data_IF_045140485443
#
_entry.id   IF_045140485443
#
_cell.length_a   1.000
_cell.length_b   1.000
_cell.length_c   1.000
_cell.angle_alpha   90.00
_cell.angle_beta   90.00
_cell.angle_gamma   90.00
#
_symmetry.space_group_name_H-M   'P 1'
#
loop_
_entity.id
_entity.type
_entity.pdbx_description
1 polymer ?
#
# COMPACT_ATOMS: atom_id res chain seq x y z
N UNK A 1 -20.13 -3.44 -3.56
CA UNK A 1 -19.19 -2.48 -3.96
C UNK A 1 -19.26 -3.58 -5.77
N UNK A 2 -19.05 -2.40 -6.88
CA UNK A 2 -18.81 -2.86 -7.95
C UNK A 2 -17.70 -1.72 -9.00
N UNK A 3 -16.58 -2.35 -9.12
CA UNK A 3 -15.83 -1.63 -9.81
C UNK A 3 -14.98 -2.07 -11.01
N UNK A 4 -14.48 -1.59 -12.37
CA UNK A 4 -13.93 -2.28 -13.21
C UNK A 4 -12.54 -1.34 -13.47
N UNK A 5 -11.88 -2.01 -13.84
CA UNK A 5 -10.18 -1.40 -13.93
C UNK A 5 -9.34 -1.65 -15.03
N UNK A 6 -8.24 -1.66 -15.32
CA UNK A 6 -7.06 -2.32 -15.90
C UNK A 6 -6.39 -2.84 -14.87
N UNK A 7 -5.85 -4.36 -15.12
CA UNK A 7 -5.21 -5.16 -14.78
C UNK A 7 -3.64 -4.84 -14.43
N UNK A 8 -3.07 -3.46 -15.14
CA UNK A 8 -1.87 -3.66 -14.64
C UNK A 8 -1.67 -2.53 -13.55
N UNK A 9 -2.89 -1.73 -13.63
CA UNK A 9 -2.70 -0.38 -12.63
C UNK A 9 -2.83 -0.98 -11.14
N UNK A 10 -4.19 -2.11 -11.65
CA UNK A 10 -4.57 -2.95 -10.01
C UNK A 10 -3.10 -3.77 -9.65
N UNK A 11 -2.61 -4.35 -10.22
CA UNK A 11 -1.28 -4.91 -9.96
C UNK A 11 -0.24 -4.24 -9.36
N UNK A 12 -0.19 -3.12 -10.15
CA UNK A 12 1.13 -1.79 -9.24
C UNK A 12 0.64 -1.33 -8.07
N UNK A 13 -0.74 -1.20 -7.75
CA UNK A 13 -0.84 -0.80 -6.69
C UNK A 13 -1.21 -1.16 -5.77
N UNK A 14 -1.54 -2.92 -6.02
CA UNK A 14 -1.46 -3.76 -4.70
C UNK A 14 0.41 -4.02 -4.55
N UNK A 15 1.05 -4.34 -5.33
CA UNK A 15 2.65 -4.43 -5.32
C UNK A 15 2.92 -3.60 -4.42
N UNK A 16 2.41 -2.62 -4.38
CA UNK A 16 3.56 -0.92 -3.59
C UNK A 16 2.58 -1.38 -2.42
N UNK A 17 1.32 -1.41 -2.12
CA UNK A 17 0.88 -1.65 -0.63
C UNK A 17 1.00 -2.55 0.05
N UNK A 18 1.06 -3.97 -1.00
CA UNK A 18 1.66 -5.30 -0.02
C UNK A 18 3.01 -4.73 0.94
N UNK A 19 3.69 -4.05 0.20
CA UNK A 19 5.27 -3.83 0.88
C UNK A 19 5.32 -3.12 2.01
N UNK A 20 3.75 -2.73 2.97
CA UNK A 20 3.61 -2.57 4.34
C UNK A 20 3.18 -3.35 4.77
N UNK A 21 2.96 -4.96 4.08
CA UNK A 21 2.37 -6.10 5.40
C UNK A 21 3.41 -6.90 5.64
N UNK A 22 3.88 -7.28 6.40
CA UNK A 22 4.85 -7.58 7.58
C UNK A 22 4.61 -9.36 7.43
N UNK A 23 3.46 -9.79 7.08
CA UNK A 23 2.87 -10.86 7.12
C UNK A 23 3.03 -11.92 8.58
N UNK A 24 3.04 -11.23 9.85
CA UNK A 24 3.07 -11.61 11.04
C UNK A 24 2.61 -10.56 11.92
N UNK A 25 1.51 -10.41 11.96
CA UNK A 25 0.66 -9.69 12.59
C UNK A 25 -0.26 -10.10 13.81
N UNK A 26 -0.33 -9.48 14.61
CA UNK A 26 -0.87 -10.00 16.00
C UNK A 26 -2.70 -9.91 15.46
N UNK A 27 -2.54 -8.98 14.56
CA UNK A 27 -4.18 -8.78 13.79
C UNK A 27 -4.07 -9.30 12.71
N UNK A 28 -4.74 -10.40 12.51
CA UNK A 28 -5.56 -11.13 11.03
C UNK A 28 -5.86 -9.84 9.85
N UNK A 29 -6.64 -8.81 10.26
CA UNK A 29 -7.12 -8.07 9.15
C UNK A 29 -5.82 -7.42 8.54
N UNK A 30 -4.28 -7.23 9.16
CA UNK A 30 -3.36 -6.44 8.84
C UNK A 30 -2.70 -7.54 7.59
N UNK A 31 -3.23 -8.61 7.79
CA UNK A 31 -2.39 -9.55 6.66
C UNK A 31 -3.48 -9.12 5.25
N UNK A 32 -4.67 -8.67 5.60
CA UNK A 32 -5.44 -8.11 4.36
C UNK A 32 -4.89 -7.01 3.22
N UNK A 33 -5.45 -6.39 2.45
CA UNK A 33 -5.42 -5.30 1.83
C UNK A 33 -7.13 -4.53 1.88
N UNK A 34 -6.88 -3.35 2.49
CA UNK A 34 -8.22 -2.34 2.49
C UNK A 34 -8.25 -1.79 0.90
N UNK A 35 -9.07 -2.33 0.63
CA UNK A 35 -9.70 -1.55 -0.77
C UNK A 35 -11.01 -0.75 -0.42
N UNK A 36 -11.21 0.47 -1.30
CA UNK A 36 -11.93 1.40 -1.44
C UNK A 36 -12.07 1.91 -2.31
N UNK A 37 -13.86 1.64 -2.93
CA UNK A 37 -13.83 2.29 -4.26
C UNK A 37 -15.32 3.73 -4.26
N UNK A 38 -14.54 4.78 -4.77
CA UNK A 38 -15.50 5.93 -4.18
C UNK A 38 -15.13 6.90 -5.34
N UNK A 39 -16.17 7.81 -6.20
CA UNK A 39 -15.82 8.51 -7.25
C UNK A 39 -14.82 8.41 -7.88
N UNK A 40 -14.77 7.19 -8.61
CA UNK A 40 -14.22 6.48 -9.91
C UNK A 40 -12.56 6.27 -9.45
N UNK A 41 -12.48 6.36 -8.07
CA UNK A 41 -10.87 6.32 -7.57
C UNK A 41 -10.92 5.21 -6.87
N UNK A 42 -10.30 3.96 -7.29
CA UNK A 42 -9.78 2.90 -5.92
C UNK A 42 -8.98 2.99 -5.06
N UNK A 43 -9.02 3.14 -4.00
CA UNK A 43 -7.80 3.74 -3.13
C UNK A 43 -7.70 1.97 -2.51
N UNK A 44 -6.20 1.72 -2.44
CA UNK A 44 -5.58 0.62 -1.79
C UNK A 44 -4.61 0.72 -0.65
N UNK A 45 -5.05 0.46 1.01
CA UNK A 45 -4.23 0.50 1.86
C UNK A 45 -3.31 -1.13 2.32
N UNK A 46 -2.31 -1.04 2.72
CA UNK A 46 -1.44 -1.97 3.48
C UNK A 46 -0.89 -1.20 4.44
N UNK A 47 -0.82 -1.93 5.71
CA UNK A 47 -0.42 -1.24 6.29
C UNK A 47 0.15 -2.89 7.89
N UNK A 48 0.82 -2.06 8.28
CA UNK A 48 1.14 -3.06 9.90
C UNK A 48 1.07 -2.55 11.12
N UNK A 49 0.42 -1.47 11.30
CA UNK A 49 0.32 -0.26 12.04
C UNK A 49 1.34 0.65 12.48
N UNK A 50 2.95 0.32 12.40
CA UNK A 50 3.69 1.78 12.10
C UNK A 50 3.89 2.24 10.66
N UNK A 51 3.74 1.16 9.93
CA UNK A 51 3.94 1.49 8.09
C UNK A 51 3.16 1.65 7.46
N UNK A 52 2.01 2.31 6.71
CA UNK A 52 1.18 2.44 6.49
C UNK A 52 1.35 2.76 4.82
N UNK A 53 1.05 2.32 3.72
CA UNK A 53 0.86 2.72 2.00
C UNK A 53 0.01 2.59 1.42
N UNK A 54 -0.56 3.78 1.10
CA UNK A 54 -1.80 3.97 0.61
C UNK A 54 -1.51 4.43 -1.06
N UNK A 55 -2.36 3.65 -2.10
CA UNK A 55 -2.25 4.15 -3.59
C UNK A 55 -3.17 4.17 -4.34
N UNK A 56 -3.53 5.12 -4.99
CA UNK A 56 -4.82 5.62 -5.66
C UNK A 56 -4.55 5.30 -7.34
N UNK A 57 -5.89 5.14 -7.51
CA UNK A 57 -5.59 4.94 -9.27
C UNK A 57 -7.35 4.89 -9.95
N UNK A 58 -7.05 5.53 -10.86
CA UNK A 58 -8.78 5.66 -11.99
C UNK A 58 -9.05 3.85 -11.63
N UNK A 59 -10.73 3.92 -11.91
CA UNK A 59 -11.73 3.00 -12.16
C UNK A 59 -12.90 3.48 -12.40
N UNK A 60 -13.37 2.84 -13.47
CA UNK A 60 -15.22 2.89 -13.52
C UNK A 60 -15.83 1.95 -12.53
N UNK A 61 -16.16 2.90 -11.33
CA UNK A 61 -17.07 2.48 -10.13
C UNK A 61 -18.43 2.71 -10.47
N UNK A 62 -19.17 1.48 -10.55
CA UNK A 62 -20.42 1.32 -10.56
C UNK A 62 -20.96 1.59 -9.59
N UNK A 63 -20.84 0.90 -8.22
CA UNK A 63 -20.91 0.87 -6.98
C UNK A 63 -20.34 1.30 -5.97
N UNK A 64 -19.74 2.01 -4.82
CA UNK A 64 -18.97 2.60 -4.09
C UNK A 64 -19.19 1.18 -2.82
N UNK A 65 -17.97 1.21 -2.09
CA UNK A 65 -17.88 0.45 -1.15
C UNK A 65 -16.39 0.21 -0.64
N UNK A 66 -16.28 -0.32 0.35
CA UNK A 66 -15.09 -0.80 0.83
C UNK A 66 -15.45 -2.34 1.66
N UNK A 67 -13.90 -2.86 1.60
CA UNK A 67 -13.73 -4.36 2.23
C UNK A 67 -12.08 -4.49 2.36
N UNK A 68 -11.94 -5.39 2.95
CA UNK A 68 -10.57 -6.13 3.10
C UNK A 68 -10.51 -7.46 2.45
N UNK A 69 -9.88 -7.45 1.99
CA UNK A 69 -9.24 -8.68 1.22
C UNK A 69 -7.43 -9.67 1.32
N UNK A 70 -7.71 -10.90 1.78
CA UNK A 70 -6.04 -11.06 1.91
C UNK A 70 -5.16 -10.64 0.84
N UNK A 71 -4.05 -10.26 1.36
CA UNK A 71 -3.81 -9.80 0.20
C UNK A 71 -2.57 -10.33 -0.39
N UNK A 72 -2.02 -11.57 0.03
CA UNK A 72 -1.32 -12.32 -0.62
C UNK A 72 -2.16 -13.69 -1.81
N UNK A 73 -3.37 -13.92 -1.00
CA UNK A 73 -4.17 -14.60 -2.55
C UNK A 73 -4.76 -13.58 -3.59
N UNK A 74 -5.29 -11.99 -3.13
CA UNK A 74 -6.03 -11.78 -4.35
C UNK A 74 -4.53 -11.11 -5.20
N UNK A 75 -3.35 -10.59 -4.59
CA UNK A 75 -2.39 -10.56 -5.11
C UNK A 75 -1.77 -11.42 -5.94
N UNK A 76 -1.89 -13.13 -5.49
CA UNK A 76 -1.45 -14.13 -6.35
C UNK A 76 -2.58 -13.67 -7.93
N UNK A 77 -4.01 -13.95 -7.64
CA UNK A 77 -5.05 -14.18 -8.41
C UNK A 77 -4.85 -12.89 -9.21
N UNK A 78 -4.90 -11.80 -9.47
CA UNK A 78 -4.49 -10.34 -10.14
C UNK A 78 -3.26 -10.66 -10.72
N UNK A 79 -1.96 -10.99 -10.35
CA UNK A 79 -1.31 -11.68 -11.32
C UNK A 79 -0.63 -12.48 -12.04
N UNK A 80 -1.70 -13.47 -12.21
CA UNK A 80 -1.94 -14.63 -13.41
C UNK A 80 -3.19 -14.31 -13.74
N UNK A 81 -4.13 -13.03 -14.12
CA UNK A 81 -4.70 -13.15 -14.77
C UNK A 81 -4.22 -12.56 -16.12
N UNK A 82 -5.10 -12.70 -17.36
CA UNK A 82 -4.47 -11.93 -18.49
C UNK A 82 -4.46 -10.46 -18.79
N UNK A 83 -3.67 -9.95 -18.93
CA UNK A 83 -3.73 -8.47 -19.49
C UNK A 83 -4.80 -7.95 -20.28
N UNK A 84 -5.77 -7.58 -19.31
CA UNK A 84 -7.18 -7.17 -19.86
C UNK A 84 -7.84 -5.97 -18.72
N UNK A 85 -8.96 -6.00 -18.51
CA UNK A 85 -10.55 -5.13 -17.82
C UNK A 85 -10.47 -6.14 -16.57
N UNK A 86 -10.12 -5.43 -15.24
CA UNK A 86 -11.02 -6.88 -14.19
C UNK A 86 -12.61 -5.85 -13.78
N UNK A 87 -12.92 -6.83 -13.79
CA UNK A 87 -14.32 -6.62 -12.51
C UNK A 87 -14.27 -6.88 -11.53
N UNK A 88 -14.41 -5.96 -10.86
CA UNK A 88 -14.45 -6.26 -8.73
C UNK A 88 -16.06 -6.16 -8.78
N UNK A 89 -16.67 -7.29 -7.72
CA UNK A 89 -18.15 -7.43 -7.53
C UNK A 89 -18.20 -7.74 -6.02
N UNK A 90 -18.88 -6.96 -5.51
CA UNK A 90 -19.74 -7.58 -4.08
C UNK A 90 -20.82 -8.53 -4.32
N UNK A 91 -20.05 -10.32 -4.40
CA UNK A 91 -21.70 -11.20 -4.32
C UNK A 91 -22.40 -11.63 -3.33
N UNK A 92 -21.72 -11.58 -2.43
CA UNK A 92 -22.69 -11.62 -0.62
C UNK A 92 -21.80 -10.65 0.47
N UNK A 93 -22.19 -10.88 1.45
CA UNK A 93 -21.62 -10.43 2.61
C UNK A 93 -20.27 -10.61 3.18
N UNK A 94 -19.54 -11.80 2.41
CA UNK A 94 -18.33 -11.79 3.02
C UNK A 94 -17.61 -12.74 1.78
N UNK A 95 -18.24 -12.24 0.55
CA UNK A 95 -17.46 -12.81 -0.86
C UNK A 95 -17.74 -11.60 -2.01
N UNK A 96 -16.36 -11.62 -2.50
CA UNK A 96 -16.46 -10.63 -3.81
C UNK A 96 -15.96 -11.75 -5.16
N UNK A 97 -16.49 -11.33 -6.23
CA UNK A 97 -16.26 -12.25 -7.82
C UNK A 97 -15.28 -11.60 -8.07
N UNK A 98 -14.06 -11.71 -8.41
CA UNK A 98 -13.17 -11.48 -9.29
C UNK A 98 -12.98 -11.36 -11.04
N UNK A 99 -13.31 -10.64 -11.90
CA UNK A 99 -13.60 -11.49 -13.13
C UNK A 99 -12.88 -10.73 -14.29
N UNK A 100 -12.27 -12.00 -14.75
CA UNK A 100 -11.23 -11.19 -16.24
C UNK A 100 -11.32 -12.33 -17.55
N UNK A 101 -12.03 -11.89 -18.40
CA UNK A 101 -12.35 -12.60 -19.68
C UNK A 101 -13.24 -14.10 -19.62
N UNK A 102 -12.76 -15.13 -19.58
CA UNK A 102 -13.28 -16.72 -19.23
C UNK A 102 -12.82 -16.59 -17.74
N UNK A 103 -12.12 -16.52 -16.83
CA UNK A 103 -11.87 -16.32 -15.68
C UNK A 103 -11.92 -16.33 -14.50
N UNK A 104 -12.94 -16.59 -13.61
CA UNK A 104 -13.94 -16.24 -12.71
C UNK A 104 -13.28 -16.80 -11.78
N UNK A 105 -12.80 -15.98 -10.21
CA UNK A 105 -12.40 -16.72 -8.66
C UNK A 105 -13.70 -15.66 -8.09
N UNK A 106 -14.23 -16.34 -6.63
CA UNK A 106 -14.62 -15.77 -5.71
C UNK A 106 -13.66 -15.94 -4.46
N UNK A 107 -13.24 -14.91 -3.48
CA UNK A 107 -12.66 -14.65 -2.65
C UNK A 107 -13.15 -14.25 -1.67
N UNK A 108 -12.89 -14.33 -0.09
CA UNK A 108 -13.54 -13.61 0.90
C UNK A 108 -12.88 -12.75 0.97
N UNK A 109 -13.99 -12.20 1.75
CA UNK A 109 -13.35 -10.61 2.25
C UNK A 109 -13.76 -10.49 3.86
N UNK A 110 -12.87 -9.35 4.45
CA UNK A 110 -13.48 -9.17 6.11
C UNK A 110 -14.12 -7.98 5.82
N UNK A 111 -14.99 -7.22 6.97
CA UNK A 111 -15.22 -6.02 6.92
C UNK A 111 -14.06 -5.08 7.29
N UNK A 112 -14.23 -3.86 5.99
CA UNK A 112 -13.62 -3.08 6.11
C UNK A 112 -13.59 -1.64 7.78
N UNK A 113 -14.61 -1.83 8.14
CA UNK A 113 -14.97 -1.38 9.99
C UNK A 113 -13.15 -1.65 10.58
N UNK A 114 -13.02 -3.32 10.66
CA UNK A 114 -12.24 -4.11 11.63
C UNK A 114 -10.78 -3.15 10.99
N UNK A 115 -10.85 -2.95 9.72
CA UNK A 115 -9.39 -2.17 9.49
C UNK A 115 -8.72 -0.90 10.43
N UNK A 116 -7.89 -0.50 10.91
CA UNK A 116 -7.29 0.52 11.64
C UNK A 116 -7.50 1.73 10.77
N UNK A 117 -7.88 2.92 11.15
CA UNK A 117 -7.99 3.61 10.51
C UNK A 117 -6.40 4.81 10.17
N UNK A 118 -6.36 5.04 9.28
CA UNK A 118 -4.83 5.53 9.01
C UNK A 118 -4.78 7.13 9.81
N UNK A 119 -3.76 7.37 10.37
CA UNK A 119 -3.60 8.93 11.39
C UNK A 119 -3.92 9.87 10.37
N UNK A 120 -4.16 11.10 10.70
CA UNK A 120 -4.39 12.11 9.93
C UNK A 120 -2.82 12.88 9.84
N UNK A 121 -2.52 12.75 9.18
CA UNK A 121 -1.38 13.65 8.99
C UNK A 121 -1.43 15.18 8.89
N UNK A 122 -0.91 16.03 9.78
CA UNK A 122 -1.13 17.51 10.05
C UNK A 122 -0.18 18.10 8.73
N UNK A 123 -1.09 19.03 7.70
CA UNK A 123 -0.46 19.59 6.36
C UNK A 123 0.31 20.91 6.80
N UNK A 124 0.49 20.88 8.12
CA UNK A 124 1.32 22.33 8.29
C UNK A 124 3.00 22.41 7.88
N UNK A 125 3.41 21.27 7.90
CA UNK A 125 5.03 21.56 7.21
C UNK A 125 5.05 20.03 5.74
N UNK A 126 5.04 20.53 5.01
CA UNK A 126 4.97 20.28 3.72
C UNK A 126 6.22 20.64 2.59
N UNK A 127 7.38 19.79 2.01
CA UNK A 127 7.90 19.66 1.33
C UNK A 127 7.91 19.33 0.17
N UNK A 128 8.33 19.63 -1.40
CA UNK A 128 8.07 18.85 -2.46
C UNK A 128 10.08 18.75 -2.98
N UNK A 129 10.12 17.27 -3.50
CA UNK A 129 11.36 17.36 -3.59
C UNK A 129 11.26 15.76 -5.24
N UNK A 130 11.77 16.34 -6.30
CA UNK A 130 11.67 15.03 -7.31
C UNK A 130 12.41 13.86 -6.81
N UNK A 131 11.56 13.13 -7.20
CA UNK A 131 11.31 11.37 -6.69
C UNK A 131 12.98 10.92 -6.78
N UNK A 132 13.50 11.34 -8.27
CA UNK A 132 14.76 10.85 -8.73
C UNK A 132 16.23 11.24 -7.62
N UNK A 133 15.90 12.58 -7.32
CA UNK A 133 16.81 13.08 -6.36
C UNK A 133 16.93 12.64 -4.72
N UNK A 134 15.52 12.52 -4.64
CA UNK A 134 15.02 11.96 -3.03
C UNK A 134 15.75 10.57 -3.28
N UNK A 135 15.41 9.64 -3.99
CA UNK A 135 15.97 7.97 -4.65
C UNK A 135 17.63 8.09 -4.19
N UNK A 136 18.44 8.74 -5.22
CA UNK A 136 19.75 9.37 -4.82
C UNK A 136 20.34 9.47 -3.46
N UNK A 137 19.45 10.24 -2.54
CA UNK A 137 19.64 10.90 -1.74
C UNK A 137 20.06 9.89 -0.80
N UNK A 138 18.46 8.71 -0.46
CA UNK A 138 18.73 7.53 0.28
C UNK A 138 19.59 6.45 -0.13
N UNK A 139 19.80 6.07 -1.49
CA UNK A 139 21.00 5.13 -1.47
C UNK A 139 22.62 5.77 -1.42
N UNK A 140 22.67 7.23 -1.24
CA UNK A 140 24.05 7.76 -0.82
C UNK A 140 23.95 7.21 0.35
N UNK A 141 23.18 7.46 1.64
CA UNK A 141 23.44 7.45 2.89
C UNK A 141 22.62 5.96 3.66
N UNK A 142 22.05 5.16 2.97
CA UNK A 142 21.65 4.16 3.80
C UNK A 142 22.58 3.05 4.02
N UNK A 143 23.74 2.85 3.06
CA UNK A 143 24.43 1.95 3.57
C UNK A 143 25.23 2.19 4.90
N UNK A 144 25.14 3.37 5.39
CA UNK A 144 25.70 3.42 6.70
C UNK A 144 24.75 3.80 7.42
N UNK A 145 23.52 3.30 7.69
CA UNK A 145 22.67 2.96 8.63
C UNK A 145 23.33 1.80 9.73
N UNK A 146 23.01 1.94 10.91
CA UNK A 146 23.38 0.45 11.88
C UNK A 146 22.76 -0.63 11.64
N UNK A 147 23.52 -1.98 11.46
CA UNK A 147 22.22 -3.20 11.00
C UNK A 147 21.97 -3.71 12.77
N UNK A 148 22.77 -3.71 13.80
CA UNK A 148 22.53 -3.87 15.08
C UNK A 148 21.02 -3.23 15.46
N UNK A 149 20.57 -3.94 16.17
CA UNK A 149 19.50 -3.34 16.93
C UNK A 149 19.33 -3.31 18.25
N UNK A 150 20.43 -2.95 18.86
CA UNK A 150 20.84 -2.39 20.12
C UNK A 150 21.07 -0.72 20.38
N UNK A 151 20.30 -0.12 19.45
CA UNK A 151 20.99 1.49 18.76
C UNK A 151 19.82 1.53 17.39
N UNK A 152 18.36 1.09 18.10
CA UNK A 152 17.21 1.48 17.24
C UNK A 152 17.46 2.55 16.20
N UNK A 153 17.33 3.61 16.80
CA UNK A 153 17.46 5.20 16.13
C UNK A 153 18.20 5.29 15.23
N UNK A 154 19.74 4.43 15.02
CA UNK A 154 20.74 4.78 14.23
C UNK A 154 20.05 3.45 12.84
N UNK A 155 19.22 3.09 12.71
CA UNK A 155 18.76 1.67 11.86
C UNK A 155 18.02 3.02 10.87
N UNK A 156 17.65 3.92 11.16
CA UNK A 156 17.01 5.12 10.31
C UNK A 156 17.85 6.02 9.51
N UNK A 157 17.90 6.92 8.59
CA UNK A 157 17.89 8.51 7.92
C UNK A 157 17.39 9.07 9.10
N UNK A 158 17.85 9.99 8.85
CA UNK A 158 17.64 11.59 9.52
C UNK A 158 17.07 12.71 8.41
N UNK A 159 16.42 12.74 8.03
CA UNK A 159 15.63 14.09 7.22
C UNK A 159 15.59 15.36 8.06
N UNK A 160 16.61 16.12 7.51
CA UNK A 160 16.63 17.28 8.12
C UNK A 160 16.16 18.55 7.09
N UNK A 161 15.64 19.14 7.64
CA UNK A 161 14.65 20.17 6.14
C UNK A 161 14.64 21.94 7.03
N UNK A 162 15.82 22.20 6.54
CA UNK A 162 16.49 23.63 7.06
C UNK A 162 17.14 24.65 6.07
N UNK A 163 16.26 25.85 5.89
CA UNK A 163 16.03 27.22 4.95
C UNK A 163 16.97 26.73 3.28
N UNK A 164 15.18 25.49 3.27
CA UNK A 164 15.00 25.39 1.72
C UNK A 164 15.75 24.36 1.60
N UNK A 165 16.36 23.47 2.01
CA UNK A 165 17.17 22.32 2.20
C UNK A 165 16.98 21.03 2.76
N UNK A 166 17.36 19.97 1.92
CA UNK A 166 16.78 18.39 2.66
C UNK A 166 18.42 18.08 2.75
N UNK A 167 18.96 17.65 3.86
CA UNK A 167 20.06 16.68 4.23
C UNK A 167 19.42 15.80 4.69
N UNK A 168 19.92 14.51 4.49
CA UNK A 168 19.69 13.19 4.92
C UNK A 168 21.09 12.52 5.53
N UNK A 169 21.39 12.39 6.69
CA UNK A 169 22.27 11.54 7.58
C UNK A 169 21.93 10.39 8.16
N UNK A 170 23.00 9.41 7.69
CA UNK A 170 22.88 7.63 8.09
C UNK A 170 24.05 8.16 8.86
N UNK A 171 24.16 7.27 10.03
CA UNK A 171 25.49 6.93 10.88
C UNK A 171 25.36 5.53 11.17
N UNK A 172 26.21 4.58 11.81
CA UNK A 172 26.39 3.40 12.44
C UNK A 172 27.38 3.55 13.74
N UNK A 173 27.45 4.46 14.33
CA UNK A 173 28.40 4.89 14.85
C UNK A 173 29.89 4.73 15.26
N UNK A 174 30.41 4.22 13.85
CA UNK A 174 31.96 4.18 13.26
C UNK A 174 32.21 5.20 12.13
N UNK A 175 31.04 5.40 11.60
CA UNK A 175 31.25 6.30 10.16
C UNK A 175 29.92 7.04 10.02
#
# INVERSE_FOLDING_TARGET
MIFTCDKNKLQESIAIAQKAITGKSTMPILEGLYIEASENIVTIIGSDKDVSIETKFEADVTEPGKLVVDAKIFGEIIRKLPNDKIKIETVSEEAIRITCQKSVFDLLHMNAEDFPSLPKINENMIFSINQGILKNMIKGTSFAIALDEARPILQGILFEVKNKELNLVALDGYR
#
